data_IF_554740659571
#
_entry.id   IF_554740659571
#
_cell.length_a   1.000
_cell.length_b   1.000
_cell.length_c   1.000
_cell.angle_alpha   90.00
_cell.angle_beta   90.00
_cell.angle_gamma   90.00
#
_symmetry.space_group_name_H-M   'P 1'
#
loop_
_entity.id
_entity.type
_entity.pdbx_description
1 polymer ?
#
# COMPACT_ATOMS: atom_id res chain seq x y z
N UNK A 1 -6.11 -8.74 -6.12
CA UNK A 1 -7.97 -7.64 -5.87
C UNK A 1 -7.82 -6.48 -5.02
N UNK A 2 -6.28 -6.18 -4.31
CA UNK A 2 -6.56 -5.28 -3.64
C UNK A 2 -6.92 -3.89 -3.98
N UNK A 3 -6.59 -3.31 -5.35
CA UNK A 3 -6.23 -2.49 -6.33
C UNK A 3 -8.04 -1.45 -6.50
N UNK A 4 -9.15 -2.28 -6.34
CA UNK A 4 -10.51 -1.61 -7.21
C UNK A 4 -11.19 -1.50 -5.76
N UNK A 5 -11.59 -0.37 -5.32
CA UNK A 5 -13.04 0.12 -4.76
C UNK A 5 -12.92 -0.96 -3.11
N UNK A 6 -12.10 -1.04 -2.34
CA UNK A 6 -12.31 -1.82 -1.20
C UNK A 6 -11.80 -1.31 0.22
N UNK A 7 -10.43 -0.58 -0.25
CA UNK A 7 -9.67 0.30 0.86
C UNK A 7 -10.19 1.50 1.02
N UNK A 8 -10.74 2.37 0.30
CA UNK A 8 -11.02 3.89 0.41
C UNK A 8 -10.76 4.04 1.97
N UNK A 9 -12.48 3.19 2.86
CA UNK A 9 -12.27 3.62 4.36
C UNK A 9 -11.01 3.15 5.00
N UNK A 10 -9.54 2.39 4.80
CA UNK A 10 -9.17 2.00 5.70
C UNK A 10 -7.67 3.06 6.65
N UNK A 11 -8.07 2.85 7.93
CA UNK A 11 -6.83 3.99 8.42
C UNK A 11 -5.80 3.87 7.52
N UNK A 12 -5.17 5.57 7.33
CA UNK A 12 -4.70 5.89 6.90
C UNK A 12 -3.74 5.94 8.05
N UNK A 13 -2.35 5.96 8.32
CA UNK A 13 -1.10 5.93 9.46
C UNK A 13 -0.13 7.22 9.02
N UNK A 14 -0.16 7.84 9.66
CA UNK A 14 0.75 8.99 9.62
C UNK A 14 2.19 8.21 9.84
N UNK A 15 3.24 8.66 9.26
CA UNK A 15 4.47 7.63 9.03
C UNK A 15 5.35 8.51 9.58
N UNK A 16 6.42 7.75 10.73
CA UNK A 16 7.74 8.20 11.33
C UNK A 16 8.36 8.59 10.00
N UNK A 17 9.15 9.14 10.89
CA UNK A 17 10.75 9.74 9.91
C UNK A 17 11.63 9.06 9.13
N UNK A 18 11.24 7.62 9.66
CA UNK A 18 12.51 6.74 9.44
C UNK A 18 11.17 5.63 8.00
N UNK A 19 9.98 5.62 8.12
CA UNK A 19 9.11 5.20 7.22
C UNK A 19 9.71 5.65 6.05
N UNK A 20 9.04 7.65 6.15
CA UNK A 20 9.44 8.13 4.81
C UNK A 20 11.00 7.82 3.69
N UNK A 21 12.06 7.89 4.76
CA UNK A 21 13.08 7.35 4.18
C UNK A 21 13.33 5.88 3.68
N UNK A 22 12.51 5.00 4.26
CA UNK A 22 12.26 3.49 3.44
C UNK A 22 11.62 4.33 2.20
N UNK A 23 9.99 4.76 2.08
CA UNK A 23 9.52 5.27 0.94
C UNK A 23 9.80 6.06 0.50
N UNK A 24 10.74 6.40 0.19
CA UNK A 24 11.77 7.35 -0.91
C UNK A 24 12.88 6.09 -1.53
N UNK A 25 12.97 5.69 -0.98
CA UNK A 25 13.85 4.03 -1.29
C UNK A 25 13.02 2.80 -2.31
N UNK A 26 11.81 2.98 -1.59
CA UNK A 26 11.03 2.09 -2.45
C UNK A 26 10.78 2.68 -3.91
N UNK A 27 10.21 4.62 -3.53
CA UNK A 27 10.26 5.71 -4.92
C UNK A 27 11.32 4.98 -6.53
N UNK A 28 12.58 5.04 -5.91
CA UNK A 28 13.54 4.44 -6.53
C UNK A 28 13.54 2.93 -7.09
N UNK A 29 12.96 2.11 -6.43
CA UNK A 29 12.88 0.46 -6.94
C UNK A 29 11.71 1.23 -8.11
N UNK A 30 10.66 1.48 -7.76
CA UNK A 30 9.73 1.75 -8.86
C UNK A 30 9.56 1.63 -10.19
N UNK A 31 11.02 3.27 -10.24
CA UNK A 31 11.36 3.76 -11.22
C UNK A 31 11.71 2.79 -12.00
N UNK A 32 12.77 1.59 -11.33
CA UNK A 32 13.48 0.40 -12.09
C UNK A 32 12.74 -0.68 -12.68
N UNK A 33 11.98 -1.03 -11.60
CA UNK A 33 10.68 -1.83 -12.16
C UNK A 33 9.85 -1.23 -13.45
N UNK A 34 9.86 0.20 -13.80
CA UNK A 34 9.26 0.61 -15.12
C UNK A 34 10.18 0.52 -16.08
N UNK A 35 11.80 0.57 -15.78
CA UNK A 35 12.56 0.42 -16.87
C UNK A 35 13.05 -1.22 -16.82
N UNK A 36 12.81 -2.12 -16.00
CA UNK A 36 12.65 -3.64 -16.27
C UNK A 36 11.46 -3.87 -17.56
N UNK A 37 10.47 -3.21 -17.27
CA UNK A 37 9.28 -3.63 -17.44
C UNK A 37 10.00 -3.19 -19.04
N UNK A 38 10.25 -1.91 -19.92
CA UNK A 38 10.86 -1.64 -21.33
C UNK A 38 11.65 -2.21 -21.43
N UNK A 39 12.61 -2.88 -21.02
CA UNK A 39 13.32 -4.11 -21.50
C UNK A 39 12.67 -5.38 -21.44
N UNK A 40 12.13 -5.64 -21.08
CA UNK A 40 11.22 -7.14 -21.04
C UNK A 40 10.11 -6.93 -22.00
N UNK A 41 10.14 -5.74 -22.55
CA UNK A 41 9.10 -5.32 -24.11
C UNK A 41 9.93 -5.62 -25.21
N UNK A 42 10.82 -4.74 -25.17
CA UNK A 42 12.44 -4.62 -25.81
C UNK A 42 12.52 -6.39 -26.21
N UNK A 43 12.20 -7.43 -25.29
CA UNK A 43 12.61 -8.72 -25.27
C UNK A 43 11.64 -9.72 -25.75
N UNK A 44 10.54 -8.67 -26.47
CA UNK A 44 9.26 -9.19 -26.54
C UNK A 44 8.41 -10.70 -25.50
N UNK A 45 8.44 -10.38 -24.10
CA UNK A 45 8.38 -11.29 -23.03
C UNK A 45 7.13 -9.81 -22.47
N UNK A 46 5.96 -9.97 -23.54
CA UNK A 46 5.20 -9.36 -23.31
C UNK A 46 4.32 -9.36 -22.05
N UNK A 47 4.06 -10.82 -21.54
CA UNK A 47 3.31 -10.95 -20.45
C UNK A 47 4.03 -10.56 -19.32
N UNK A 48 5.64 -10.44 -19.31
CA UNK A 48 6.40 -10.37 -18.29
C UNK A 48 6.20 -8.87 -17.86
N UNK A 49 6.41 -7.99 -18.91
CA UNK A 49 6.68 -6.56 -19.26
C UNK A 49 5.22 -5.97 -18.37
N UNK A 50 4.15 -6.53 -18.96
CA UNK A 50 2.84 -6.14 -17.82
C UNK A 50 2.69 -6.52 -16.14
N UNK A 51 3.25 -7.35 -16.14
CA UNK A 51 3.22 -7.63 -14.49
C UNK A 51 4.29 -6.74 -13.88
N UNK A 52 5.15 -6.56 -14.58
CA UNK A 52 6.32 -5.72 -14.24
C UNK A 52 5.95 -3.99 -13.90
N UNK A 53 4.39 -4.05 -15.10
CA UNK A 53 4.12 -2.62 -15.14
C UNK A 53 2.72 -2.38 -13.91
N UNK A 54 2.17 -3.80 -13.52
CA UNK A 54 0.86 -3.53 -12.54
C UNK A 54 1.83 -3.82 -11.45
N UNK A 55 3.02 -4.47 -11.30
CA UNK A 55 3.51 -4.18 -9.62
C UNK A 55 3.97 -2.80 -9.44
N UNK A 56 4.85 -2.12 -10.59
CA UNK A 56 4.81 -0.55 -10.32
C UNK A 56 3.59 0.46 -10.19
N UNK A 57 3.01 0.03 -10.82
CA UNK A 57 0.88 0.56 -10.35
C UNK A 57 1.03 0.52 -9.35
N UNK A 58 1.20 -0.37 -8.55
CA UNK A 58 0.45 -0.98 -7.25
C UNK A 58 1.38 -0.66 -6.25
N UNK A 59 2.59 -0.40 -6.35
CA UNK A 59 3.83 0.23 -5.37
C UNK A 59 3.55 1.61 -5.21
N UNK A 60 3.63 2.03 -6.78
CA UNK A 60 2.86 3.65 -7.42
C UNK A 60 1.69 4.39 -5.66
N UNK A 61 0.75 3.11 -6.38
CA UNK A 61 -0.71 3.21 -5.42
C UNK A 61 -0.43 3.35 -3.60
N UNK A 62 1.00 2.50 -3.27
CA UNK A 62 1.08 2.14 -2.22
C UNK A 62 1.99 3.30 -1.33
N UNK A 63 2.83 4.22 -2.23
CA UNK A 63 3.41 5.25 -1.77
C UNK A 63 3.03 6.67 -2.38
N UNK A 64 1.85 6.64 -2.90
CA UNK A 64 1.32 8.26 -3.47
C UNK A 64 1.18 9.22 -2.89
N UNK A 65 0.90 8.85 -1.66
CA UNK A 65 0.68 9.83 -0.44
C UNK A 65 1.81 10.02 0.33
N UNK A 66 3.26 11.09 0.41
CA UNK A 66 3.99 10.64 1.33
C UNK A 66 3.63 10.91 2.69
N UNK A 67 2.94 11.51 3.15
CA UNK A 67 2.24 11.75 4.59
C UNK A 67 1.11 11.15 5.22
N UNK A 68 0.64 9.88 4.27
CA UNK A 68 -0.14 9.16 4.41
C UNK A 68 0.41 8.02 3.73
N UNK A 69 0.38 6.67 4.72
CA UNK A 69 0.59 5.00 3.83
C UNK A 69 -0.58 4.23 4.38
N UNK A 70 -1.25 3.25 3.22
CA UNK A 70 -1.96 2.51 3.94
C UNK A 70 -1.12 1.07 3.62
N UNK A 71 -1.71 0.70 4.86
CA UNK A 71 -0.71 -0.47 5.04
C UNK A 71 -1.01 -1.82 4.41
N UNK A 72 -1.99 -1.88 4.08
CA UNK A 72 -2.35 -3.28 3.00
C UNK A 72 -1.99 -2.65 1.80
N UNK A 73 -2.30 -1.90 1.71
CA UNK A 73 -1.23 -1.67 -0.09
C UNK A 73 0.18 -2.09 -0.17
N UNK A 74 0.78 -1.22 0.90
CA UNK A 74 2.18 -1.72 0.81
C UNK A 74 2.44 -3.48 1.14
N UNK A 75 1.75 -3.63 2.20
CA UNK A 75 1.84 -5.66 2.08
C UNK A 75 1.19 -6.24 0.75
N UNK A 76 0.28 -5.37 -0.25
CA UNK A 76 0.06 -6.08 -1.62
C UNK A 76 1.51 -5.97 -2.39
N UNK A 77 1.94 -5.27 -2.38
CA UNK A 77 3.02 -4.64 -2.99
C UNK A 77 4.18 -5.54 -2.22
N UNK A 78 4.29 -6.06 -1.31
CA UNK A 78 5.19 -6.81 -0.78
C UNK A 78 4.71 -8.35 -1.20
N UNK A 79 3.80 -8.67 -1.21
CA UNK A 79 3.48 -10.03 -2.05
C UNK A 79 3.46 -10.39 -3.20
N UNK A 80 3.29 -8.97 -3.81
CA UNK A 80 3.22 -9.22 -5.27
C UNK A 80 5.13 -9.05 -5.55
N UNK A 81 5.90 -8.21 -5.53
CA UNK A 81 7.45 -8.85 -5.22
C UNK A 81 7.99 -10.02 -5.10
N UNK A 82 7.71 -10.69 -4.01
CA UNK A 82 7.36 -11.51 -3.54
C UNK A 82 7.71 -12.71 -4.49
N UNK A 83 6.32 -12.70 -5.21
CA UNK A 83 5.58 -13.63 -6.32
C UNK A 83 6.44 -13.60 -7.32
N UNK A 84 6.73 -11.89 -7.75
CA UNK A 84 7.64 -11.93 -9.03
C UNK A 84 9.21 -12.57 -8.71
N UNK A 85 9.83 -12.41 -7.44
CA UNK A 85 11.35 -12.81 -7.13
C UNK A 85 10.91 -14.35 -7.50
N UNK A 86 10.17 -15.68 -6.92
CA UNK A 86 9.62 -16.60 -7.14
C UNK A 86 9.95 -16.97 -8.47
N UNK A 87 9.11 -16.36 -9.34
CA UNK A 87 8.84 -16.70 -10.43
C UNK A 87 10.22 -16.40 -11.58
N UNK A 88 11.07 -15.32 -11.00
CA UNK A 88 12.12 -14.84 -11.81
C UNK A 88 12.95 -16.08 -11.37
N UNK A 89 13.23 -16.15 -10.27
CA UNK A 89 14.31 -17.58 -9.91
C UNK A 89 13.83 -18.93 -10.56
N UNK A 90 12.65 -19.55 -10.97
CA UNK A 90 12.18 -20.51 -12.01
C UNK A 90 12.54 -20.53 -13.26
N UNK A 91 12.66 -19.03 -13.65
CA UNK A 91 13.26 -18.07 -14.91
C UNK A 91 14.64 -18.98 -14.95
N UNK A 92 15.09 -18.61 -13.87
CA UNK A 92 16.96 -18.26 -14.25
C UNK A 92 17.17 -20.26 -13.98
N UNK A 93 16.23 -20.72 -13.40
CA UNK A 93 16.56 -22.23 -13.08
C UNK A 93 16.09 -23.11 -14.57
N UNK A 94 15.29 -22.98 -15.77
CA UNK A 94 14.51 -23.25 -16.72
C UNK A 94 15.78 -22.76 -17.52
N UNK A 95 16.20 -21.57 -17.73
CA UNK A 95 17.67 -21.18 -18.43
C UNK A 95 18.59 -21.77 -17.87
N UNK A 96 19.17 -22.00 -17.05
CA UNK A 96 20.78 -22.70 -16.28
C UNK A 96 20.02 -24.75 -17.24
N UNK A 97 18.86 -25.24 -17.19
CA UNK A 97 18.43 -26.37 -17.61
C UNK A 97 18.27 -26.04 -19.16
N UNK A 98 18.18 -25.20 -19.65
CA UNK A 98 17.94 -25.35 -21.31
C UNK A 98 16.79 -25.57 -21.52
N UNK A 99 15.87 -26.25 -20.42
CA UNK A 99 14.93 -26.37 -20.81
C UNK A 99 13.33 -25.91 -21.40
N UNK A 100 13.84 -24.57 -21.30
CA UNK A 100 13.12 -23.49 -22.24
C UNK A 100 13.66 -22.96 -23.56
N UNK A 101 13.11 -22.57 -24.70
CA UNK A 101 13.07 -22.30 -25.94
C UNK A 101 12.89 -20.74 -25.17
N UNK A 102 13.71 -19.99 -25.51
CA UNK A 102 13.75 -18.15 -25.17
C UNK A 102 13.13 -17.61 -26.28
N UNK A 103 11.67 -16.81 -25.90
CA UNK A 103 11.66 -16.28 -27.21
C UNK A 103 12.98 -14.67 -27.32
N UNK A 104 13.16 -14.93 -28.93
CA UNK A 104 14.08 -13.93 -28.90
C UNK A 104 14.77 -14.47 -30.43
N UNK A 105 14.39 -13.72 -31.59
CA UNK A 105 14.91 -14.30 -33.18
C UNK A 105 16.15 -13.89 -33.03
N UNK A 106 16.85 -12.92 -32.47
CA UNK A 106 18.37 -12.81 -32.39
C UNK A 106 19.16 -12.86 -31.50
N UNK A 107 20.53 -13.16 -31.34
CA UNK A 107 21.60 -13.35 -30.36
C UNK A 107 21.51 -12.05 -29.53
N UNK A 108 21.15 -11.37 -30.15
CA UNK A 108 21.14 -9.61 -29.01
C UNK A 108 20.24 -9.86 -28.05
N UNK A 109 18.74 -9.73 -28.66
CA UNK A 109 17.67 -10.06 -27.68
C UNK A 109 17.95 -11.18 -26.37
N UNK A 110 18.89 -12.45 -26.89
CA UNK A 110 18.84 -13.70 -25.77
C UNK A 110 19.67 -12.96 -24.59
N UNK A 111 20.75 -12.16 -25.03
CA UNK A 111 21.80 -11.53 -23.81
C UNK A 111 20.99 -10.69 -23.48
N UNK A 112 20.37 -9.65 -23.67
CA UNK A 112 19.96 -9.09 -23.31
C UNK A 112 18.75 -9.23 -22.29
N UNK A 113 18.16 -10.73 -22.79
CA UNK A 113 16.64 -11.02 -21.61
C UNK A 113 17.52 -11.69 -20.26
N UNK A 114 19.01 -12.24 -20.69
CA UNK A 114 19.26 -12.75 -19.71
C UNK A 114 19.80 -12.15 -18.73
N UNK A 115 20.05 -11.19 -18.96
CA UNK A 115 20.82 -9.93 -18.39
C UNK A 115 19.18 -9.48 -18.14
N UNK A 116 18.42 -9.22 -18.06
CA UNK A 116 17.35 -8.48 -17.50
C UNK A 116 16.79 -9.61 -16.54
N UNK A 117 16.32 -10.95 -16.82
CA UNK A 117 16.37 -12.19 -15.84
C UNK A 117 16.76 -11.95 -14.58
N UNK A 118 18.48 -12.11 -14.49
CA UNK A 118 19.09 -12.01 -14.05
C UNK A 118 19.18 -10.53 -12.92
N UNK A 119 19.53 -10.01 -13.38
CA UNK A 119 18.91 -7.92 -12.74
C UNK A 119 17.69 -7.79 -12.49
N UNK A 120 16.47 -8.70 -12.86
CA UNK A 120 15.39 -8.69 -12.47
C UNK A 120 15.12 -9.38 -11.16
N UNK A 121 15.65 -10.37 -10.97
CA UNK A 121 15.50 -11.76 -9.97
C UNK A 121 16.44 -11.29 -8.49
N UNK A 122 17.44 -10.59 -8.62
CA UNK A 122 18.53 -9.84 -7.89
C UNK A 122 17.51 -8.26 -7.08
N UNK A 123 16.95 -7.79 -8.02
CA UNK A 123 16.14 -6.31 -7.95
C UNK A 123 14.61 -6.71 -6.91
N UNK A 124 14.35 -7.52 -7.82
CA UNK A 124 13.18 -8.06 -7.10
C UNK A 124 12.93 -8.45 -5.79
N UNK A 125 14.85 -9.04 -5.11
CA UNK A 125 14.82 -9.68 -3.63
C UNK A 125 14.84 -8.25 -2.88
N UNK A 126 15.76 -7.58 -3.38
CA UNK A 126 15.74 -5.85 -2.85
C UNK A 126 14.55 -5.48 -2.21
N UNK A 127 13.65 -4.93 -3.16
CA UNK A 127 12.48 -4.54 -3.44
C UNK A 127 11.49 -5.20 -2.40
N UNK A 128 11.64 -6.73 -2.28
CA UNK A 128 10.59 -7.12 -1.51
C UNK A 128 11.22 -7.46 -0.04
N UNK A 129 12.63 -7.30 0.02
CA UNK A 129 13.44 -6.79 1.17
C UNK A 129 12.62 -5.39 1.78
N UNK A 130 12.82 -4.22 1.00
CA UNK A 130 12.85 -3.03 1.28
C UNK A 130 10.82 -2.61 1.75
N UNK A 131 10.43 -3.74 0.93
CA UNK A 131 8.68 -3.42 1.15
C UNK A 131 8.76 -3.84 2.17
N UNK A 132 9.37 -4.95 2.80
CA UNK A 132 8.50 -5.82 4.24
C UNK A 132 9.29 -5.24 5.35
N UNK A 133 10.45 -4.52 5.17
CA UNK A 133 11.22 -3.20 5.67
C UNK A 133 10.11 -2.17 5.92
N UNK A 134 9.66 -1.89 5.24
CA UNK A 134 8.21 -0.77 5.30
C UNK A 134 7.25 -1.58 6.11
N UNK A 135 6.71 -2.54 5.47
CA UNK A 135 5.09 -3.23 6.02
C UNK A 135 5.37 -2.87 7.53
N UNK A 136 6.85 -4.03 8.34
CA UNK A 136 7.00 -4.15 9.40
C UNK A 136 7.36 -2.57 10.35
N UNK A 137 7.81 -1.43 9.90
CA UNK A 137 7.36 -0.19 10.41
C UNK A 137 6.15 0.10 10.69
N UNK A 138 5.05 0.08 9.52
CA UNK A 138 3.99 0.44 9.40
C UNK A 138 3.00 -0.31 10.18
N UNK A 139 3.32 -1.58 10.60
CA UNK A 139 2.74 -2.42 10.95
C UNK A 139 3.15 -2.43 12.92
N UNK A 140 3.92 -2.18 12.98
CA UNK A 140 4.37 -1.66 14.67
C UNK A 140 3.81 -0.24 14.96
N UNK A 141 3.64 0.78 14.33
CA UNK A 141 2.65 1.69 14.68
C UNK A 141 1.53 1.31 14.98
N UNK A 142 0.81 0.91 13.93
CA UNK A 142 -0.87 0.17 14.42
C UNK A 142 -0.95 -0.33 15.36
N UNK A 143 0.44 -1.19 15.99
CA UNK A 143 0.26 -2.48 16.86
C UNK A 143 0.28 -1.27 18.23
N UNK A 144 0.88 -0.02 18.31
CA UNK A 144 1.26 0.57 19.46
C UNK A 144 -0.38 1.51 19.42
N UNK A 145 -1.02 1.89 18.53
CA UNK A 145 -2.47 2.57 18.30
C UNK A 145 -3.29 1.61 18.81
N UNK A 146 -3.11 0.25 18.41
CA UNK A 146 -4.62 -0.57 19.35
C UNK A 146 -4.49 -1.38 19.90
N UNK A 147 -3.09 -0.99 20.87
CA UNK A 147 -2.66 -1.61 22.40
C UNK A 147 -3.72 -0.55 23.33
N UNK A 148 -4.93 -0.80 23.99
CA UNK A 148 -5.52 -0.04 24.76
C UNK A 148 -4.56 0.45 25.79
N UNK A 149 -3.59 0.05 26.19
CA UNK A 149 -2.66 0.13 27.35
C UNK A 149 -2.03 1.90 26.82
N UNK A 150 -1.98 2.24 25.45
CA UNK A 150 -1.34 3.43 24.83
C UNK A 150 -1.94 4.56 25.80
N UNK A 151 -3.31 4.54 25.85
CA UNK A 151 -4.30 6.07 26.06
C UNK A 151 -4.21 6.22 27.77
N UNK A 152 -3.87 4.58 28.82
CA UNK A 152 -3.19 5.11 30.02
C UNK A 152 -2.23 6.13 30.03
N UNK A 153 -1.50 5.61 29.48
CA UNK A 153 -0.21 6.63 29.65
C UNK A 153 0.07 8.04 28.80
N UNK A 154 -0.98 8.10 27.68
CA UNK A 154 -1.05 9.19 27.23
C UNK A 154 -1.71 10.55 27.66
N UNK A 155 -2.73 10.18 28.66
CA UNK A 155 -3.03 10.86 29.76
C UNK A 155 -2.32 11.23 30.79
N UNK A 156 -1.39 10.93 30.84
CA UNK A 156 0.20 11.55 32.02
C UNK A 156 0.61 12.29 31.17
N UNK A 157 1.13 11.95 30.18
CA UNK A 157 1.87 13.11 29.26
C UNK A 157 1.68 14.22 28.64
N UNK A 158 0.42 15.35 29.07
CA UNK A 158 0.44 16.24 29.12
C UNK A 158 1.81 17.51 29.77
N UNK A 159 3.00 17.52 29.62
CA UNK A 159 4.14 17.84 30.54
C UNK A 159 5.04 18.61 29.23
N UNK A 160 5.14 18.12 27.98
CA UNK A 160 6.39 18.69 27.43
C UNK A 160 6.14 19.70 25.98
N UNK A 161 5.80 21.07 26.41
CA UNK A 161 5.69 21.91 25.28
C UNK A 161 4.98 22.68 25.72
N UNK A 162 5.44 24.06 26.71
CA UNK A 162 5.25 25.17 26.99
C UNK A 162 6.36 25.71 27.93
N UNK A 163 7.76 25.61 27.55
CA UNK A 163 8.67 26.21 27.97
C UNK A 163 9.07 28.03 27.15
N UNK A 164 8.45 28.58 26.93
CA UNK A 164 8.65 30.26 27.24
C UNK A 164 7.88 31.13 27.71
N UNK A 165 7.39 31.41 29.01
CA UNK A 165 6.88 31.86 29.84
C UNK A 165 7.92 32.95 30.68
N UNK A 166 8.17 34.00 29.53
CA UNK A 166 8.81 35.18 30.17
C UNK A 166 7.74 35.95 31.66
N UNK A 167 8.42 36.67 32.39
CA UNK A 167 8.07 36.89 33.53
C UNK A 167 7.13 38.34 33.22
N UNK A 168 5.52 38.38 32.69
CA UNK A 168 5.10 39.76 32.81
C UNK A 168 4.61 39.61 34.23
N UNK A 169 5.07 40.89 34.92
CA UNK A 169 4.93 41.77 36.12
C UNK A 169 3.72 42.41 35.57
N UNK A 170 2.70 42.22 35.78
CA UNK A 170 1.69 42.93 35.15
C UNK A 170 -0.07 42.95 35.82
N UNK A 171 -0.05 43.88 37.49
CA UNK A 171 -0.89 44.04 37.98
C UNK A 171 -2.34 44.69 38.02
N UNK A 172 -3.24 44.42 37.59
CA UNK A 172 -4.52 44.36 37.23
C UNK A 172 -5.57 43.54 37.15
N UNK A 173 -6.75 43.41 37.54
CA UNK A 173 -8.21 44.17 37.32
C UNK A 173 -8.72 42.50 36.31
N UNK A 174 -9.43 41.51 37.70
CA UNK A 174 -10.26 40.51 36.74
C UNK A 174 -11.07 40.47 35.93
N UNK A 175 -11.71 39.68 35.06
CA UNK A 175 -12.63 39.44 34.99
C UNK A 175 -12.88 37.98 34.45
N UNK A 176 -13.98 36.66 34.78
CA UNK A 176 -14.34 35.55 35.11
C UNK A 176 -14.11 34.47 34.26
N UNK A 177 -13.07 33.71 34.90
CA UNK A 177 -13.62 32.41 33.92
C UNK A 177 -14.72 31.73 34.18
N UNK A 178 -15.62 31.59 32.62
CA UNK A 178 -16.16 31.03 33.00
C UNK A 178 -15.98 29.51 32.30
N UNK A 179 -15.66 28.51 33.21
CA UNK A 179 -15.99 26.56 32.98
C UNK A 179 -17.31 26.85 32.17
N UNK A 180 -17.18 25.93 30.87
CA UNK A 180 -18.18 25.38 30.46
C UNK A 180 -16.97 23.99 30.28
N UNK A 181 -18.08 23.13 30.81
CA UNK A 181 -17.70 21.45 30.64
C UNK A 181 -18.64 21.18 29.54
N UNK A 182 -19.22 20.02 29.27
CA UNK A 182 -19.10 19.86 27.60
C UNK A 182 -20.62 19.39 27.43
N UNK A 183 -21.41 20.19 26.29
CA UNK A 183 -23.25 19.68 25.94
C UNK A 183 -22.60 18.83 24.51
N UNK A 184 -22.23 18.06 24.90
CA UNK A 184 -22.46 16.70 23.75
C UNK A 184 -23.58 16.51 23.06
N UNK A 185 -23.79 17.46 22.43
CA UNK A 185 -25.08 16.90 21.13
C UNK A 185 -24.81 15.73 20.36
N UNK A 186 -25.50 14.74 20.83
CA UNK A 186 -25.73 13.57 20.19
C UNK A 186 -26.53 14.12 19.31
N UNK A 187 -26.52 14.25 18.17
CA UNK A 187 -26.97 14.05 16.51
C UNK A 187 -26.10 14.12 15.29
N UNK A 188 -25.55 12.88 15.79
CA UNK A 188 -25.27 11.89 14.56
C UNK A 188 -26.43 10.88 14.09
N UNK A 189 -27.29 11.52 13.56
CA UNK A 189 -28.36 10.88 12.37
C UNK A 189 -28.09 9.97 11.72
N UNK A 190 -27.50 8.49 11.60
CA UNK A 190 -26.77 7.49 11.20
C UNK A 190 -27.53 7.74 9.98
N UNK A 191 -26.83 7.91 8.70
CA UNK A 191 -27.10 7.46 7.40
C UNK A 191 -27.79 5.88 7.72
N UNK A 192 -28.72 5.34 7.96
CA UNK A 192 -28.77 3.88 7.80
C UNK A 192 -29.22 4.06 6.43
N UNK A 193 -27.92 3.02 5.63
CA UNK A 193 -27.69 2.52 4.39
C UNK A 193 -29.08 1.77 4.32
N UNK A 194 -30.29 1.82 3.42
CA UNK A 194 -31.35 0.74 3.19
C UNK A 194 -31.08 0.39 2.47
N UNK A 195 -30.64 -1.06 2.40
CA UNK A 195 -30.75 -2.36 2.07
C UNK A 195 -31.97 -2.69 1.29
N UNK A 196 -31.73 -2.15 0.27
CA UNK A 196 -33.07 -2.46 -1.07
C UNK A 196 -33.31 -3.75 -0.85
N UNK A 197 -34.05 -4.98 -0.23
CA UNK A 197 -34.65 -5.83 -0.97
C UNK A 197 -35.81 -5.79 -2.11
N UNK A 198 -35.03 -5.92 -3.43
CA UNK A 198 -36.10 -6.19 -4.34
C UNK A 198 -35.74 -7.53 -4.62
N UNK A 199 -37.05 -8.07 -4.55
CA UNK A 199 -37.47 -9.52 -4.46
C UNK A 199 -37.51 -9.26 -6.23
N UNK A 200 -36.86 -10.51 -7.16
CA UNK A 200 -36.95 -10.41 -7.78
C UNK A 200 -38.64 -11.06 -8.01
N UNK A 201 -39.27 -10.52 -9.10
CA UNK A 201 -41.25 -11.51 -9.70
C UNK A 201 -40.46 -12.38 -10.26
N UNK A 202 -41.04 -13.78 -9.85
CA UNK A 202 -40.77 -14.79 -10.61
C UNK A 202 -42.29 -14.78 -12.18
N UNK A 203 -41.23 -14.33 -13.23
CA UNK A 203 -42.42 -14.33 -14.74
C UNK A 203 -42.42 -16.02 -14.73
N UNK A 204 -43.71 -16.68 -14.51
CA UNK A 204 -44.05 -17.48 -15.14
C UNK A 204 -44.04 -17.79 -16.62
N UNK A 205 -43.36 -18.66 -17.13
CA UNK A 205 -43.39 -18.41 -18.85
C UNK A 205 -43.97 -19.63 -19.09
N UNK A 206 -45.42 -19.48 -19.90
CA UNK A 206 -46.47 -20.29 -20.20
C UNK A 206 -45.79 -21.33 -21.36
N UNK A 207 -46.24 -22.53 -20.81
CA UNK A 207 -45.84 -23.69 -21.70
C UNK A 207 -47.34 -23.67 -22.33
N UNK A 208 -47.22 -23.40 -24.00
CA UNK A 208 -47.53 -23.67 -25.09
C UNK A 208 -46.94 -24.55 -26.01
N UNK A 209 -46.92 -25.64 -26.69
CA UNK A 209 -48.12 -26.50 -26.62
C UNK A 209 -48.61 -26.09 -28.35
N UNK A 210 -48.23 -26.79 -29.16
CA UNK A 210 -48.76 -27.03 -30.73
C UNK A 210 -47.82 -28.14 -31.19
N UNK A 211 -47.88 -29.28 -31.67
CA UNK A 211 -48.82 -29.82 -32.46
C UNK A 211 -47.49 -30.17 -34.12
#
# INVERSE_FOLDING_TARGET
MCLVSGFSDMPTLIPTPKAKKIASVLWVALNFHVILAIMEFSCLSVIDGMFDMIGAVIGYCAIRDPNRFNVYQVLCYCIYTGMDFFWSTVRIVLLATKATKIPGTTKWQYHLYVATVIAGTVFYLIASIISNLLYRELRDILHDIADPNWRSEAGQQSGYGASDQGPINGQGGGYQQVSQSPQQDNNFQGTAFKLGTDAPSNGEEEIGGTA
#
